data_IF_642947546405
#
_entry.id   IF_642947546405
#
_cell.length_a   1.000
_cell.length_b   1.000
_cell.length_c   1.000
_cell.angle_alpha   90.00
_cell.angle_beta   90.00
_cell.angle_gamma   90.00
#
_symmetry.space_group_name_H-M   'P 1'
#
loop_
_entity.id
_entity.type
_entity.pdbx_description
1 polymer ?
#
# COMPACT_ATOMS: atom_id res chain seq x y z
N UNK A 1 -43.24 -18.08 7.72
CA UNK A 1 -44.29 -18.31 6.76
C UNK A 1 -44.88 -20.11 7.36
N UNK A 2 -44.61 -20.73 7.47
CA UNK A 2 -45.33 -21.63 8.13
C UNK A 2 -46.29 -22.03 9.40
N UNK A 3 -46.46 -20.84 10.08
CA UNK A 3 -47.96 -20.75 10.87
C UNK A 3 -49.53 -20.13 10.60
N UNK A 4 -49.28 -19.72 9.38
CA UNK A 4 -50.50 -19.11 8.21
C UNK A 4 -50.71 -20.22 7.62
N UNK A 5 -50.31 -21.30 7.37
CA UNK A 5 -50.81 -22.63 6.68
C UNK A 5 -51.92 -24.12 7.60
N UNK A 6 -51.50 -23.42 9.05
CA UNK A 6 -52.17 -24.29 10.06
C UNK A 6 -53.53 -23.89 10.60
N UNK A 7 -54.01 -22.78 10.20
CA UNK A 7 -55.29 -21.67 10.77
C UNK A 7 -56.30 -22.01 9.51
N UNK A 8 -55.95 -22.60 8.45
CA UNK A 8 -56.32 -22.49 7.18
C UNK A 8 -57.60 -24.24 7.01
N UNK A 9 -56.14 -24.91 7.53
CA UNK A 9 -57.17 -26.34 7.96
C UNK A 9 -57.95 -26.42 9.37
N UNK A 10 -58.56 -25.65 9.84
CA UNK A 10 -59.17 -25.89 11.18
C UNK A 10 -60.78 -25.46 10.93
N UNK A 11 -61.20 -24.82 9.99
CA UNK A 11 -61.51 -23.76 9.44
C UNK A 11 -63.20 -25.09 8.71
N UNK A 12 -62.22 -26.13 8.39
CA UNK A 12 -63.42 -27.23 6.79
C UNK A 12 -63.95 -28.39 7.75
N UNK A 13 -63.88 -28.60 9.01
CA UNK A 13 -64.52 -29.53 9.49
C UNK A 13 -65.71 -29.23 10.84
N UNK A 14 -66.74 -29.21 10.61
CA UNK A 14 -67.46 -28.75 11.41
C UNK A 14 -68.71 -27.75 10.75
N UNK A 15 -69.39 -28.89 10.11
CA UNK A 15 -71.04 -28.78 10.64
C UNK A 15 -72.19 -29.41 9.66
N UNK A 16 -72.21 -30.94 10.38
CA UNK A 16 -73.57 -31.51 9.74
C UNK A 16 -74.84 -31.26 10.59
N UNK A 17 -75.75 -31.37 9.69
CA UNK A 17 -77.45 -31.62 10.10
C UNK A 17 -78.40 -30.69 9.91
N UNK A 18 -78.97 -30.78 9.07
CA UNK A 18 -80.61 -30.71 9.37
C UNK A 18 -81.60 -29.94 8.65
N UNK A 19 -81.76 -30.14 7.40
CA UNK A 19 -83.58 -29.90 7.08
C UNK A 19 -84.12 -28.37 7.16
N UNK A 20 -84.24 -28.07 6.56
CA UNK A 20 -85.51 -27.30 6.06
C UNK A 20 -85.75 -26.57 4.56
N UNK A 21 -86.30 -27.71 3.51
CA UNK A 21 -86.69 -27.41 2.32
C UNK A 21 -87.61 -25.94 2.15
N UNK A 22 -87.28 -25.01 1.14
CA UNK A 22 -88.76 -24.44 -0.54
C UNK A 22 -88.33 -23.13 0.41
N UNK A 23 -87.24 -22.34 0.26
CA UNK A 23 -86.96 -21.29 0.41
C UNK A 23 -85.56 -20.57 -0.10
N UNK A 24 -84.95 -21.11 -0.66
CA UNK A 24 -83.16 -20.79 -0.97
C UNK A 24 -82.91 -20.69 -2.66
N UNK A 25 -83.99 -21.18 -3.58
CA UNK A 25 -84.01 -21.13 -4.75
C UNK A 25 -83.57 -19.75 -5.69
N UNK A 26 -83.57 -18.42 -5.14
CA UNK A 26 -83.08 -17.54 -5.64
C UNK A 26 -81.88 -16.91 -4.79
N UNK A 27 -81.39 -17.06 -3.60
CA UNK A 27 -80.51 -16.96 -3.17
C UNK A 27 -79.22 -17.73 -3.49
N UNK A 28 -79.10 -19.25 -3.91
CA UNK A 28 -77.80 -20.06 -4.45
C UNK A 28 -77.19 -19.40 -6.08
N UNK A 29 -77.68 -18.80 -6.65
CA UNK A 29 -77.41 -18.58 -7.87
C UNK A 29 -76.50 -16.92 -7.89
N UNK A 30 -76.45 -16.16 -6.73
CA UNK A 30 -75.73 -15.00 -6.51
C UNK A 30 -74.22 -15.56 -5.69
N UNK A 31 -74.51 -16.63 -4.68
CA UNK A 31 -73.56 -17.20 -3.86
C UNK A 31 -72.57 -17.56 -5.14
N UNK A 32 -72.99 -19.13 -6.14
CA UNK A 32 -72.29 -19.67 -6.87
C UNK A 32 -71.92 -18.91 -7.88
N UNK A 33 -72.63 -17.26 -8.16
CA UNK A 33 -71.94 -16.94 -9.20
C UNK A 33 -70.55 -16.16 -7.94
N UNK A 34 -70.87 -15.47 -6.86
CA UNK A 34 -69.80 -14.65 -6.26
C UNK A 34 -68.58 -16.04 -5.89
N UNK A 35 -69.23 -16.91 -5.56
CA UNK A 35 -68.02 -18.20 -5.48
C UNK A 35 -67.51 -18.39 -6.66
N UNK A 36 -67.20 -18.62 -7.88
CA UNK A 36 -66.99 -18.64 -8.95
C UNK A 36 -65.93 -17.12 -9.29
N UNK A 37 -66.44 -15.91 -9.17
CA UNK A 37 -66.11 -15.05 -9.06
C UNK A 37 -64.43 -14.66 -8.04
N UNK A 38 -65.08 -15.30 -7.18
CA UNK A 38 -63.56 -15.48 -6.20
C UNK A 38 -62.49 -17.14 -6.27
N UNK A 39 -62.73 -17.67 -7.28
CA UNK A 39 -62.53 -19.06 -7.55
C UNK A 39 -61.34 -18.35 -8.58
N UNK A 40 -61.76 -17.50 -9.68
CA UNK A 40 -61.62 -16.87 -10.82
C UNK A 40 -60.78 -16.00 -10.36
N UNK A 41 -60.57 -15.08 -9.31
CA UNK A 41 -60.14 -14.05 -8.73
C UNK A 41 -58.41 -14.39 -8.02
N UNK A 42 -59.12 -15.84 -7.14
CA UNK A 42 -57.53 -16.70 -6.69
C UNK A 42 -56.69 -17.27 -7.74
N UNK A 43 -57.32 -18.09 -8.79
CA UNK A 43 -56.73 -18.15 -9.80
C UNK A 43 -55.92 -17.11 -10.61
N UNK A 44 -56.30 -16.08 -10.99
CA UNK A 44 -55.54 -15.03 -11.64
C UNK A 44 -54.64 -14.21 -10.42
N UNK A 45 -55.09 -14.06 -9.33
CA UNK A 45 -54.20 -13.89 -7.92
C UNK A 45 -52.88 -15.03 -8.21
N UNK A 46 -53.44 -16.32 -8.26
CA UNK A 46 -51.72 -16.75 -8.15
C UNK A 46 -51.07 -17.08 -8.79
N UNK A 47 -51.79 -16.61 -10.20
CA UNK A 47 -50.71 -16.69 -11.62
C UNK A 47 -49.98 -15.47 -12.19
N UNK A 48 -50.58 -14.30 -10.98
CA UNK A 48 -50.13 -12.94 -11.16
C UNK A 48 -49.02 -13.47 -10.23
N UNK A 49 -48.60 -14.21 -8.94
CA UNK A 49 -48.05 -14.36 -8.15
C UNK A 49 -46.85 -15.50 -8.60
N UNK A 50 -47.51 -16.83 -9.28
CA UNK A 50 -46.26 -17.33 -9.89
C UNK A 50 -45.10 -16.60 -11.20
N UNK A 51 -45.84 -15.92 -12.13
CA UNK A 51 -45.72 -14.92 -13.08
C UNK A 51 -44.56 -14.22 -12.34
N UNK A 52 -45.02 -13.39 -11.50
CA UNK A 52 -44.24 -12.45 -10.72
C UNK A 52 -42.90 -12.98 -10.15
N UNK A 53 -42.62 -14.15 -9.17
CA UNK A 53 -41.51 -14.41 -9.17
C UNK A 53 -41.09 -15.14 -9.97
N UNK A 54 -41.46 -15.46 -11.52
CA UNK A 54 -41.00 -16.34 -12.43
C UNK A 54 -39.41 -14.82 -12.98
N UNK A 55 -40.48 -13.96 -12.95
CA UNK A 55 -40.05 -12.31 -13.44
C UNK A 55 -38.54 -12.15 -12.56
N UNK A 56 -38.82 -12.18 -11.67
CA UNK A 56 -38.16 -11.75 -10.73
C UNK A 56 -36.56 -12.51 -10.17
N UNK A 57 -37.25 -13.91 -10.72
CA UNK A 57 -35.94 -14.72 -10.35
C UNK A 57 -35.31 -15.34 -11.90
N UNK A 58 -35.68 -14.30 -13.04
CA UNK A 58 -35.50 -14.67 -14.17
C UNK A 58 -34.40 -12.96 -14.44
N UNK A 59 -34.55 -11.83 -13.41
CA UNK A 59 -33.50 -10.74 -13.79
C UNK A 59 -32.17 -11.10 -12.60
N UNK A 60 -31.21 -10.58 -13.01
CA UNK A 60 -30.09 -10.62 -11.86
C UNK A 60 -29.60 -9.28 -12.47
N UNK A 61 -29.00 -8.37 -11.10
CA UNK A 61 -28.09 -7.14 -11.48
C UNK A 61 -26.58 -7.74 -11.20
N UNK A 62 -25.89 -7.10 -12.31
CA UNK A 62 -24.09 -7.09 -12.03
C UNK A 62 -23.54 -5.74 -11.75
N UNK A 63 -23.32 -5.46 -10.70
CA UNK A 63 -22.58 -4.60 -9.75
C UNK A 63 -21.86 -3.10 -10.71
N UNK A 64 -21.81 -2.40 -9.98
CA UNK A 64 -20.74 -1.20 -11.15
C UNK A 64 -19.01 -1.99 -10.83
N UNK A 65 -18.31 -1.82 -12.23
CA UNK A 65 -16.84 -2.42 -11.78
C UNK A 65 -17.02 -4.17 -11.94
N UNK A 66 -18.04 -4.65 -11.90
CA UNK A 66 -18.36 -6.37 -12.20
C UNK A 66 -18.64 -6.72 -13.68
N UNK A 67 -18.15 -7.77 -13.85
CA UNK A 67 -18.65 -8.43 -15.02
C UNK A 67 -19.04 -9.95 -15.09
N UNK A 68 -20.37 -10.39 -15.77
CA UNK A 68 -21.21 -11.32 -15.55
C UNK A 68 -20.62 -12.76 -16.61
N UNK A 69 -19.93 -13.50 -16.54
CA UNK A 69 -20.24 -14.79 -17.50
C UNK A 69 -21.20 -15.94 -17.34
N UNK A 70 -21.88 -16.41 -18.40
CA UNK A 70 -23.13 -16.86 -18.28
C UNK A 70 -22.57 -18.47 -18.06
N UNK A 71 -23.09 -19.12 -17.11
CA UNK A 71 -23.47 -20.43 -17.57
C UNK A 71 -24.38 -21.25 -18.08
N UNK A 72 -24.72 -21.81 -19.33
CA UNK A 72 -25.54 -22.65 -19.66
C UNK A 72 -25.47 -23.88 -19.42
N UNK A 73 -26.04 -24.72 -18.91
CA UNK A 73 -26.39 -26.32 -18.67
C UNK A 73 -26.01 -26.98 -20.12
N UNK A 74 -27.10 -26.99 -20.70
CA UNK A 74 -26.74 -27.46 -22.36
C UNK A 74 -25.62 -27.03 -23.24
N UNK A 75 -24.87 -25.56 -22.73
CA UNK A 75 -24.08 -25.22 -23.81
C UNK A 75 -22.77 -24.79 -23.60
N UNK A 76 -23.00 -24.74 -22.30
CA UNK A 76 -21.74 -24.66 -21.64
C UNK A 76 -21.10 -23.70 -21.44
N UNK A 77 -19.92 -23.00 -21.03
CA UNK A 77 -19.93 -21.66 -20.70
C UNK A 77 -20.03 -20.49 -22.20
N UNK A 78 -20.34 -19.18 -22.16
CA UNK A 78 -21.19 -18.73 -23.46
C UNK A 78 -19.70 -17.67 -23.34
N UNK A 79 -19.47 -17.67 -24.57
CA UNK A 79 -18.20 -16.57 -24.72
C UNK A 79 -18.45 -14.92 -24.72
N UNK A 80 -19.75 -14.52 -24.74
CA UNK A 80 -20.53 -13.24 -24.29
C UNK A 80 -20.04 -13.05 -22.67
N UNK A 81 -20.16 -11.97 -22.52
CA UNK A 81 -19.83 -10.81 -21.10
C UNK A 81 -20.31 -9.87 -21.23
N UNK A 82 -21.35 -10.52 -19.94
CA UNK A 82 -22.37 -9.22 -19.75
C UNK A 82 -21.50 -8.31 -18.98
N UNK A 83 -21.95 -6.97 -19.37
CA UNK A 83 -21.55 -6.01 -18.92
C UNK A 83 -22.16 -5.31 -17.18
N UNK A 84 -22.26 -4.65 -16.60
CA UNK A 84 -23.35 -3.47 -15.63
C UNK A 84 -24.15 -3.70 -15.88
N UNK A 85 -25.05 -3.87 -14.69
CA UNK A 85 -26.81 -3.23 -15.32
C UNK A 85 -27.72 -4.17 -15.05
N UNK A 86 -28.91 -3.97 -14.85
CA UNK A 86 -30.05 -5.33 -15.00
C UNK A 86 -29.87 -6.31 -16.14
N UNK A 87 -29.97 -7.58 -16.24
CA UNK A 87 -30.14 -8.45 -17.41
C UNK A 87 -30.88 -9.86 -17.06
N UNK A 88 -31.42 -10.25 -18.28
CA UNK A 88 -32.15 -11.65 -18.39
C UNK A 88 -31.41 -12.65 -18.22
N UNK A 89 -31.97 -13.64 -17.35
CA UNK A 89 -31.74 -14.57 -17.41
C UNK A 89 -32.86 -15.72 -17.50
N UNK A 90 -32.16 -16.69 -18.19
CA UNK A 90 -33.68 -18.15 -18.12
C UNK A 90 -33.27 -19.02 -16.33
N UNK A 91 -33.97 -19.06 -15.84
CA UNK A 91 -33.95 -19.72 -14.48
C UNK A 91 -34.04 -20.91 -14.72
N UNK A 92 -33.01 -21.50 -13.50
CA UNK A 92 -32.56 -23.03 -13.94
C UNK A 92 -31.56 -23.66 -15.04
N UNK A 93 -31.88 -23.19 -16.09
CA UNK A 93 -30.74 -23.64 -16.81
C UNK A 93 -29.68 -22.73 -17.47
N UNK A 94 -29.77 -21.09 -17.15
CA UNK A 94 -28.62 -20.56 -16.87
C UNK A 94 -27.89 -20.28 -15.35
N UNK A 95 -26.67 -19.87 -15.11
CA UNK A 95 -26.14 -19.54 -14.27
C UNK A 95 -25.57 -18.86 -14.36
N UNK A 96 -25.31 -17.34 -13.53
CA UNK A 96 -24.32 -15.91 -13.80
C UNK A 96 -23.74 -16.24 -13.09
N UNK A 97 -22.19 -16.07 -13.00
CA UNK A 97 -21.08 -16.06 -12.38
C UNK A 97 -19.93 -14.72 -12.83
N UNK A 98 -20.01 -13.85 -11.22
CA UNK A 98 -19.61 -12.68 -11.51
C UNK A 98 -18.12 -12.68 -10.70
N UNK A 99 -17.45 -11.40 -12.18
CA UNK A 99 -16.27 -11.59 -11.77
C UNK A 99 -16.02 -10.18 -11.60
N UNK A 100 -15.11 -9.78 -10.44
CA UNK A 100 -14.76 -8.49 -10.09
C UNK A 100 -13.59 -7.99 -11.17
N UNK A 101 -13.59 -6.98 -11.52
CA UNK A 101 -12.87 -6.52 -12.85
C UNK A 101 -12.22 -5.26 -12.63
N UNK A 102 -11.85 -5.08 -11.26
CA UNK A 102 -11.32 -3.92 -10.75
C UNK A 102 -10.07 -4.55 -10.07
N UNK A 103 -9.22 -3.39 -9.90
CA UNK A 103 -7.81 -3.63 -10.08
C UNK A 103 -7.79 -3.99 -8.31
N UNK A 104 -7.24 -5.04 -7.92
CA UNK A 104 -6.82 -5.73 -6.92
C UNK A 104 -5.41 -6.03 -6.08
N UNK A 105 -5.04 -5.48 -4.85
CA UNK A 105 -3.74 -5.66 -4.34
C UNK A 105 -3.71 -7.12 -3.50
N UNK A 106 -2.77 -8.04 -4.32
CA UNK A 106 -1.96 -9.60 -3.55
C UNK A 106 -1.37 -8.93 -2.91
N UNK A 107 -0.73 -9.83 -1.54
CA UNK A 107 0.75 -9.92 -1.53
C UNK A 107 0.84 -11.20 -1.72
N UNK A 108 2.36 -11.52 -2.22
CA UNK A 108 1.99 -12.95 -2.20
C UNK A 108 3.72 -12.70 -1.72
N UNK A 109 3.65 -13.75 -0.35
CA UNK A 109 5.14 -13.95 0.34
C UNK A 109 6.09 -15.17 -0.10
N UNK A 110 6.80 -14.78 -0.60
CA UNK A 110 8.01 -16.00 -1.31
C UNK A 110 9.33 -16.20 -0.68
N UNK A 111 9.60 -17.35 -0.80
CA UNK A 111 11.08 -17.68 -0.21
C UNK A 111 11.92 -18.57 -1.01
N UNK A 112 13.02 -18.01 -1.41
CA UNK A 112 13.98 -18.28 -2.48
C UNK A 112 15.41 -18.39 -2.21
N UNK A 113 16.01 -18.76 -3.04
CA UNK A 113 17.25 -18.67 -2.87
C UNK A 113 18.73 -17.63 -3.90
N UNK A 114 19.12 -17.07 -3.23
CA UNK A 114 19.71 -16.27 -4.11
C UNK A 114 21.15 -17.00 -5.55
N UNK A 115 21.88 -16.39 -5.85
CA UNK A 115 22.83 -16.85 -6.47
C UNK A 115 24.33 -17.32 -5.52
N UNK A 116 24.05 -16.97 -4.38
CA UNK A 116 25.23 -16.97 -3.41
C UNK A 116 24.62 -18.06 -2.16
N UNK A 117 23.72 -18.85 -2.87
CA UNK A 117 22.92 -20.03 -2.34
C UNK A 117 21.96 -19.57 -0.64
N UNK A 118 21.70 -17.96 -0.93
CA UNK A 118 21.07 -16.99 0.87
C UNK A 118 19.92 -17.04 0.48
N UNK A 119 19.32 -17.78 1.46
CA UNK A 119 17.85 -17.60 1.43
C UNK A 119 17.42 -16.43 1.68
N UNK A 120 16.59 -15.47 0.82
CA UNK A 120 15.85 -14.33 0.86
C UNK A 120 14.31 -14.76 1.05
N UNK A 121 13.59 -14.10 1.92
CA UNK A 121 12.37 -14.63 1.82
C UNK A 121 11.56 -12.72 1.43
N UNK A 122 11.12 -12.73 0.32
CA UNK A 122 10.64 -11.82 -0.34
C UNK A 122 9.22 -11.41 -0.41
N UNK A 123 8.64 -10.28 0.00
CA UNK A 123 6.98 -10.51 0.06
C UNK A 123 7.21 -9.77 -1.34
N UNK A 124 6.06 -9.81 -2.45
CA UNK A 124 5.73 -9.18 -3.72
C UNK A 124 3.86 -8.83 -3.69
N UNK A 125 4.13 -6.98 -3.61
CA UNK A 125 2.89 -6.68 -3.98
C UNK A 125 2.61 -6.36 -5.50
N UNK A 126 1.16 -7.42 -5.92
CA UNK A 126 0.99 -7.10 -7.00
C UNK A 126 -0.77 -6.43 -7.17
N UNK A 127 -0.52 -5.68 -7.81
CA UNK A 127 -2.22 -5.29 -8.71
C UNK A 127 -2.42 -5.51 -9.54
N UNK A 128 -3.61 -6.27 -9.71
CA UNK A 128 -3.89 -7.41 -10.82
C UNK A 128 -5.75 -7.09 -11.19
N UNK A 129 -5.79 -7.16 -12.45
CA UNK A 129 -7.01 -7.27 -13.06
C UNK A 129 -7.38 -7.98 -14.18
N UNK A 130 -8.62 -8.69 -14.10
CA UNK A 130 -8.57 -9.45 -15.21
C UNK A 130 -9.39 -9.36 -16.84
N UNK A 131 -8.81 -9.58 -17.83
CA UNK A 131 -9.49 -8.89 -18.75
C UNK A 131 -10.67 -9.72 -19.04
N UNK A 132 -11.11 -8.33 -19.33
CA UNK A 132 -12.72 -8.45 -19.73
C UNK A 132 -13.28 -9.77 -20.86
N UNK A 133 -12.66 -9.36 -21.41
CA UNK A 133 -12.23 -10.15 -22.87
C UNK A 133 -12.31 -11.70 -22.89
N UNK A 134 -11.64 -12.05 -22.03
CA UNK A 134 -10.64 -13.98 -21.82
C UNK A 134 -11.14 -14.54 -20.50
N UNK A 135 -12.14 -13.64 -19.52
CA UNK A 135 -13.20 -13.75 -18.72
C UNK A 135 -14.02 -15.44 -18.42
N UNK A 136 -14.11 -15.65 -19.98
CA UNK A 136 -14.55 -16.93 -20.08
C UNK A 136 -13.82 -17.65 -20.74
N UNK A 137 -12.67 -17.62 -21.08
CA UNK A 137 -11.41 -18.68 -21.38
C UNK A 137 -10.89 -19.04 -19.60
N UNK A 138 -10.89 -17.79 -18.76
CA UNK A 138 -10.46 -18.01 -17.43
C UNK A 138 -11.08 -19.28 -16.47
N UNK A 139 -12.58 -18.71 -16.84
CA UNK A 139 -13.29 -19.39 -15.98
C UNK A 139 -13.11 -21.02 -16.58
N UNK A 140 -13.07 -21.47 -17.48
CA UNK A 140 -13.23 -22.27 -18.41
C UNK A 140 -11.60 -23.36 -18.05
N UNK A 141 -11.08 -22.51 -17.66
CA UNK A 141 -9.58 -22.85 -17.66
C UNK A 141 -8.79 -22.88 -16.36
N UNK A 142 -9.25 -22.28 -15.66
CA UNK A 142 -8.41 -21.98 -14.27
C UNK A 142 -9.72 -21.92 -13.04
N UNK A 143 -11.23 -21.55 -13.79
CA UNK A 143 -12.17 -21.75 -12.25
C UNK A 143 -12.48 -20.23 -11.72
N UNK A 144 -13.64 -19.83 -10.76
CA UNK A 144 -13.46 -18.44 -10.35
C UNK A 144 -12.41 -18.29 -9.45
N UNK A 145 -11.59 -19.14 -8.51
CA UNK A 145 -10.31 -18.71 -7.61
C UNK A 145 -9.47 -18.80 -8.49
N UNK A 146 -9.00 -17.82 -9.58
CA UNK A 146 -8.10 -17.55 -10.31
C UNK A 146 -6.74 -17.03 -9.72
N UNK A 147 -7.13 -15.76 -8.67
CA UNK A 147 -6.28 -15.06 -7.92
C UNK A 147 -5.74 -16.13 -7.20
N UNK A 148 -6.24 -16.71 -6.33
CA UNK A 148 -5.47 -17.84 -5.66
C UNK A 148 -4.50 -18.75 -5.97
N UNK A 149 -5.12 -19.39 -6.86
CA UNK A 149 -4.19 -20.47 -7.79
C UNK A 149 -3.22 -19.91 -8.75
N UNK A 150 -3.09 -19.27 -9.33
CA UNK A 150 -2.38 -18.91 -10.46
C UNK A 150 -1.52 -17.58 -10.53
N UNK A 151 -2.28 -16.96 -9.63
CA UNK A 151 -1.14 -15.86 -9.36
C UNK A 151 0.02 -16.18 -8.58
N UNK A 152 -0.22 -16.39 -7.06
CA UNK A 152 1.37 -17.25 -6.53
C UNK A 152 1.96 -18.26 -7.08
N UNK A 153 1.43 -18.99 -8.00
CA UNK A 153 2.25 -19.96 -8.87
C UNK A 153 3.35 -19.41 -9.68
N UNK A 154 2.59 -18.34 -11.06
CA UNK A 154 3.17 -17.65 -11.55
C UNK A 154 4.38 -17.41 -10.56
N UNK A 155 3.82 -16.06 -9.91
CA UNK A 155 4.27 -15.18 -9.24
C UNK A 155 5.94 -15.95 -7.91
N UNK A 156 5.55 -16.89 -7.82
CA UNK A 156 6.97 -17.79 -7.50
C UNK A 156 7.60 -18.27 -8.18
N UNK A 157 7.27 -18.99 -9.39
CA UNK A 157 7.92 -19.14 -10.42
C UNK A 157 9.21 -18.21 -10.95
N UNK A 158 8.32 -16.99 -11.46
CA UNK A 158 9.23 -15.77 -11.66
C UNK A 158 10.07 -15.53 -10.57
N UNK A 159 9.84 -14.99 -9.67
CA UNK A 159 10.96 -14.61 -8.65
C UNK A 159 11.67 -15.33 -8.34
N UNK A 160 11.48 -16.74 -8.23
CA UNK A 160 12.65 -17.64 -8.49
C UNK A 160 14.16 -17.77 -9.44
N UNK A 161 13.21 -17.36 -10.90
CA UNK A 161 13.77 -17.22 -11.64
C UNK A 161 15.07 -16.16 -11.53
N UNK A 162 14.14 -14.73 -11.00
CA UNK A 162 14.79 -13.78 -11.24
C UNK A 162 15.79 -13.67 -10.48
N UNK A 163 15.94 -14.38 -9.51
CA UNK A 163 16.24 -13.51 -7.95
C UNK A 163 17.63 -14.84 -7.77
N UNK A 164 17.29 -16.09 -8.59
CA UNK A 164 18.52 -16.80 -8.73
C UNK A 164 19.58 -16.02 -9.64
N UNK A 165 19.20 -15.17 -10.68
CA UNK A 165 20.16 -14.23 -11.26
C UNK A 165 20.89 -13.54 -10.25
N UNK A 166 20.76 -12.62 -9.76
CA UNK A 166 21.43 -11.73 -8.72
C UNK A 166 21.96 -12.46 -7.63
N UNK A 167 22.86 -11.94 -6.92
CA UNK A 167 23.80 -11.88 -5.51
C UNK A 167 22.90 -11.11 -4.65
N UNK A 168 22.95 -11.65 -3.48
CA UNK A 168 22.09 -11.09 -2.24
C UNK A 168 22.65 -9.63 -1.85
N UNK A 169 23.55 -9.16 -1.91
CA UNK A 169 24.26 -7.41 -2.24
C UNK A 169 24.06 -6.88 -3.39
N UNK A 170 23.53 -7.59 -4.65
CA UNK A 170 22.97 -6.85 -5.19
C UNK A 170 21.32 -6.57 -5.50
N UNK A 171 20.82 -7.84 -4.94
CA UNK A 171 19.16 -7.23 -4.16
C UNK A 171 19.00 -6.45 -3.22
N UNK A 172 20.09 -5.83 -2.52
CA UNK A 172 20.11 -4.39 -1.90
C UNK A 172 20.26 -3.10 -2.82
N UNK A 173 21.27 -3.07 -3.40
CA UNK A 173 21.95 -2.34 -4.15
C UNK A 173 21.26 -2.01 -5.60
N UNK A 174 20.71 -2.77 -6.09
CA UNK A 174 20.00 -2.88 -7.08
C UNK A 174 18.64 -3.07 -7.06
N UNK A 175 17.99 -2.79 -6.28
CA UNK A 175 16.49 -3.49 -5.95
C UNK A 175 15.32 -3.00 -7.13
N UNK A 176 15.71 -1.72 -7.78
CA UNK A 176 14.73 -1.14 -8.81
C UNK A 176 14.63 -1.64 -9.89
N UNK A 177 16.29 -2.44 -10.43
CA UNK A 177 16.42 -3.41 -11.48
C UNK A 177 15.79 -4.27 -11.35
N UNK A 178 15.97 -5.13 -10.37
CA UNK A 178 14.98 -6.45 -9.71
C UNK A 178 14.05 -6.53 -10.21
N UNK A 179 13.25 -5.20 -9.51
CA UNK A 179 11.93 -4.78 -9.51
C UNK A 179 11.53 -4.58 -10.99
N UNK A 180 11.86 -3.89 -11.90
CA UNK A 180 11.70 -4.06 -13.44
C UNK A 180 11.45 -5.34 -13.88
N UNK A 181 12.67 -5.92 -13.94
CA UNK A 181 13.01 -7.10 -14.35
C UNK A 181 11.42 -7.86 -14.11
N UNK A 182 11.60 -8.24 -12.43
CA UNK A 182 10.41 -8.91 -12.26
C UNK A 182 8.81 -8.62 -12.73
N UNK A 183 8.82 -7.32 -13.31
CA UNK A 183 7.43 -6.74 -13.31
C UNK A 183 7.33 -7.26 -14.93
N UNK A 184 8.53 -7.15 -15.89
CA UNK A 184 8.33 -7.05 -17.14
C UNK A 184 7.88 -8.90 -17.37
N UNK A 185 9.25 -9.66 -17.12
CA UNK A 185 8.57 -11.49 -16.93
C UNK A 185 7.33 -11.84 -16.27
N UNK A 186 7.04 -11.10 -15.06
CA UNK A 186 5.76 -11.54 -14.60
C UNK A 186 4.28 -10.99 -15.06
N UNK A 187 4.86 -10.17 -16.16
CA UNK A 187 3.39 -8.97 -17.29
C UNK A 187 3.26 -10.07 -18.52
N UNK A 188 4.42 -10.49 -18.66
CA UNK A 188 4.54 -11.29 -19.90
C UNK A 188 4.01 -12.86 -19.55
N UNK A 189 4.26 -13.15 -18.65
CA UNK A 189 3.27 -14.74 -18.47
C UNK A 189 1.90 -14.53 -17.68
N UNK A 190 1.22 -13.49 -16.53
CA UNK A 190 0.27 -12.96 -16.38
C UNK A 190 -0.90 -12.74 -17.92
N UNK A 191 0.12 -12.54 -18.99
CA UNK A 191 -0.86 -12.42 -20.48
C UNK A 191 -1.15 -13.21 -20.65
N UNK A 192 -0.49 -14.32 -20.81
CA UNK A 192 -0.88 -15.50 -21.19
C UNK A 192 -2.02 -16.35 -20.83
N UNK A 193 -1.75 -16.17 -19.09
CA UNK A 193 -3.49 -16.35 -18.34
C UNK A 193 -5.07 -14.94 -18.29
N UNK A 194 -4.70 -14.11 -19.37
CA UNK A 194 -5.23 -13.08 -19.76
C UNK A 194 -5.58 -12.34 -18.75
N UNK A 195 -4.54 -12.29 -17.65
CA UNK A 195 -4.38 -11.12 -16.43
C UNK A 195 -3.62 -10.18 -16.79
N UNK A 196 -4.24 -8.81 -16.44
CA UNK A 196 -3.02 -8.09 -16.30
C UNK A 196 -2.92 -7.07 -15.23
N UNK A 197 -1.40 -7.01 -14.88
CA UNK A 197 -1.14 -6.19 -13.88
C UNK A 197 -1.00 -5.11 -14.15
N UNK A 198 -1.26 -3.53 -13.24
CA UNK A 198 -1.63 -2.62 -13.28
C UNK A 198 0.05 -2.13 -12.52
N UNK A 199 0.12 -3.04 -11.27
CA UNK A 199 1.47 -2.39 -10.77
C UNK A 199 2.13 -3.70 -10.30
N UNK A 200 3.14 -3.80 -10.29
CA UNK A 200 4.57 -4.75 -9.07
C UNK A 200 4.99 -4.40 -8.41
N UNK A 201 5.52 -4.59 -7.60
CA UNK A 201 5.97 -3.83 -6.35
C UNK A 201 6.87 -5.06 -5.31
N UNK A 202 7.96 -4.93 -5.21
CA UNK A 202 9.05 -5.39 -3.84
C UNK A 202 8.44 -4.68 -2.78
N UNK A 203 7.84 -5.21 -1.44
CA UNK A 203 7.23 -4.91 -0.08
C UNK A 203 8.65 -5.02 0.92
N UNK A 204 8.65 -6.31 1.06
CA UNK A 204 9.86 -6.68 2.31
C UNK A 204 10.82 -7.27 1.38
N UNK A 205 12.07 -7.07 1.87
CA UNK A 205 13.27 -8.22 1.42
C UNK A 205 13.83 -8.38 2.59
N UNK A 206 13.83 -9.52 2.90
CA UNK A 206 14.41 -10.15 4.62
C UNK A 206 15.79 -11.29 4.26
N UNK A 207 16.74 -11.29 4.26
CA UNK A 207 18.13 -11.94 4.25
C UNK A 207 18.07 -12.88 5.55
N UNK A 208 18.76 -13.74 5.76
CA UNK A 208 19.25 -14.53 7.04
C UNK A 208 20.13 -13.66 7.97
N UNK A 209 20.00 -14.09 9.41
CA UNK A 209 20.73 -13.11 10.34
C UNK A 209 21.88 -12.99 9.93
N UNK A 210 23.16 -14.08 9.60
CA UNK A 210 24.11 -14.48 9.84
C UNK A 210 24.31 -13.66 8.72
N UNK A 211 24.20 -13.42 7.03
CA UNK A 211 23.75 -12.85 5.86
C UNK A 211 24.16 -11.04 6.52
N UNK A 212 22.70 -10.95 7.15
CA UNK A 212 22.50 -9.40 7.64
C UNK A 212 23.46 -9.01 8.56
N UNK A 213 24.00 -9.90 9.64
CA UNK A 213 25.20 -9.15 10.37
C UNK A 213 26.42 -9.20 9.63
N UNK A 214 26.58 -10.10 8.68
CA UNK A 214 27.91 -9.90 7.86
C UNK A 214 28.14 -8.60 7.52
N UNK A 215 26.61 -8.16 6.30
CA UNK A 215 26.87 -7.22 5.78
C UNK A 215 26.89 -5.75 6.36
N UNK A 216 26.42 -6.05 7.82
CA UNK A 216 26.17 -4.66 8.77
C UNK A 216 27.57 -4.34 8.97
N UNK A 217 28.31 -5.43 9.37
CA UNK A 217 29.94 -4.97 9.69
C UNK A 217 30.33 -4.63 8.66
N UNK A 218 30.26 -5.22 6.93
CA UNK A 218 30.87 -4.98 6.20
C UNK A 218 30.73 -3.09 5.83
N UNK A 219 29.26 -2.83 6.32
CA UNK A 219 29.05 -1.37 5.77
C UNK A 219 29.80 -0.55 7.01
N UNK A 220 29.82 -1.28 8.00
CA UNK A 220 30.45 -0.49 9.22
C UNK A 220 32.15 -0.10 8.96
N UNK A 221 32.50 -1.23 8.85
CA UNK A 221 33.85 -1.35 8.29
C UNK A 221 34.21 -0.25 7.41
N UNK A 222 32.92 -0.29 6.05
CA UNK A 222 33.52 0.73 5.42
C UNK A 222 33.08 2.14 5.52
N UNK A 223 32.27 2.47 6.07
CA UNK A 223 31.97 3.71 6.92
C UNK A 223 33.44 4.23 7.82
N UNK A 224 33.75 3.55 8.94
CA UNK A 224 34.96 3.84 9.70
C UNK A 224 35.98 4.05 8.41
N UNK A 225 36.07 3.34 7.11
CA UNK A 225 37.32 3.72 6.28
C UNK A 225 37.07 4.67 5.66
N UNK A 226 35.87 5.43 5.41
CA UNK A 226 35.81 6.50 4.61
C UNK A 226 35.65 8.01 5.36
N UNK A 227 35.29 7.32 6.71
CA UNK A 227 35.31 8.54 7.90
C UNK A 227 36.40 8.76 8.32
N UNK A 228 37.95 7.86 8.30
CA UNK A 228 39.06 7.98 8.27
C UNK A 228 39.73 8.82 7.58
N UNK A 229 39.62 8.87 5.99
CA UNK A 229 39.88 9.62 5.34
C UNK A 229 39.41 11.41 5.21
N UNK A 230 38.06 11.12 5.61
CA UNK A 230 37.77 12.36 6.15
C UNK A 230 38.60 13.75 7.05
N UNK A 231 38.65 12.31 8.14
CA UNK A 231 39.45 12.76 9.51
C UNK A 231 41.53 13.07 9.00
N UNK A 232 41.91 12.62 8.19
CA UNK A 232 42.95 12.76 7.52
C UNK A 232 42.88 14.18 6.63
N UNK A 233 42.17 14.16 5.95
CA UNK A 233 41.53 15.41 4.89
C UNK A 233 41.57 16.49 5.93
N UNK A 234 40.72 16.39 6.89
CA UNK A 234 40.34 17.71 7.82
C UNK A 234 41.65 17.87 8.91
N UNK A 235 42.55 17.04 8.77
CA UNK A 235 43.52 17.37 9.56
C UNK A 235 44.53 18.10 8.80
N UNK A 236 44.90 17.91 7.70
CA UNK A 236 45.38 18.46 6.02
C UNK A 236 45.17 19.68 5.99
N UNK A 237 44.19 20.10 5.98
CA UNK A 237 43.39 21.66 5.62
C UNK A 237 43.34 22.28 6.93
N UNK A 238 43.83 21.82 8.13
CA UNK A 238 43.47 22.30 9.47
C UNK A 238 45.38 23.17 8.97
N UNK A 239 46.23 21.97 8.57
CA UNK A 239 47.70 22.15 8.60
C UNK A 239 47.79 23.16 8.11
N UNK A 240 47.32 23.30 6.57
CA UNK A 240 47.49 24.52 5.67
C UNK A 240 46.90 25.29 6.48
N UNK A 241 45.47 26.06 6.97
CA UNK A 241 45.22 27.09 7.43
C UNK A 241 45.98 27.38 8.64
N UNK A 242 46.20 26.50 9.61
CA UNK A 242 47.80 27.10 10.60
C UNK A 242 48.85 28.02 10.18
N UNK A 243 49.53 26.74 8.70
CA UNK A 243 50.06 27.35 7.99
C UNK A 243 50.04 28.87 7.59
N UNK A 244 49.04 29.04 6.63
CA UNK A 244 48.48 30.28 6.19
C UNK A 244 48.19 31.35 7.35
N UNK A 245 47.71 31.03 8.08
CA UNK A 245 47.61 31.64 9.25
C UNK A 245 48.95 32.68 9.95
N UNK A 246 49.72 31.60 9.91
CA UNK A 246 51.48 31.93 10.86
C UNK A 246 51.91 32.51 9.66
N UNK A 247 52.06 32.40 8.14
CA UNK A 247 52.55 32.93 7.52
C UNK A 247 52.12 34.43 7.40
N UNK A 248 50.84 34.54 7.30
CA UNK A 248 50.02 35.95 7.34
C UNK A 248 50.48 37.43 8.79
N UNK A 249 50.52 35.86 9.86
CA UNK A 249 50.80 36.60 11.16
C UNK A 249 52.36 37.08 10.95
N UNK A 250 53.07 36.57 10.24
CA UNK A 250 54.22 36.94 10.55
C UNK A 250 54.96 38.07 9.31
N UNK A 251 54.02 38.04 7.99
CA UNK A 251 53.55 39.52 6.94
C UNK A 251 53.54 40.20 8.02
N UNK A 252 52.52 40.53 8.71
CA UNK A 252 52.06 41.57 9.85
C UNK A 252 52.75 41.85 10.79
N UNK A 253 53.67 40.90 10.84
CA UNK A 253 54.17 41.42 11.72
C UNK A 253 55.63 42.12 11.02
N UNK A 254 55.75 41.78 10.29
CA UNK A 254 57.04 42.71 9.50
C UNK A 254 56.36 43.61 8.58
N UNK A 255 55.53 44.26 8.28
CA UNK A 255 54.97 45.06 7.78
C UNK A 255 54.53 46.20 9.19
N UNK A 256 53.92 45.86 10.28
CA UNK A 256 54.08 46.90 11.77
C UNK A 256 55.17 46.69 11.82
N UNK A 257 56.49 46.02 11.45
CA UNK A 257 57.82 46.54 12.28
C UNK A 257 58.60 47.59 11.39
N UNK A 258 58.26 47.45 10.23
CA UNK A 258 59.02 48.45 9.30
C UNK A 258 58.02 50.35 9.07
N UNK A 259 56.86 49.80 9.41
CA UNK A 259 55.98 51.31 9.83
C UNK A 259 56.21 51.91 10.74
N UNK A 260 56.70 50.81 12.14
CA UNK A 260 57.45 51.58 13.44
C UNK A 260 58.34 52.14 13.29
N UNK A 261 59.35 51.60 12.59
CA UNK A 261 60.81 52.43 11.87
C UNK A 261 60.51 53.22 11.24
N UNK A 262 59.72 53.41 10.79
CA UNK A 262 59.29 55.33 9.86
C UNK A 262 58.84 55.82 10.87
N UNK A 263 57.56 55.71 11.61
CA UNK A 263 57.21 56.97 12.31
C UNK A 263 57.52 56.98 13.32
N UNK A 264 58.54 55.80 14.37
CA UNK A 264 59.31 56.39 15.36
C UNK A 264 58.04 55.36 16.37
N UNK A 265 58.20 55.95 17.72
CA UNK A 265 57.32 55.58 18.92
C UNK A 265 55.92 56.26 18.92
N UNK A 266 55.70 57.46 18.06
CA UNK A 266 54.11 57.45 17.84
C UNK A 266 53.09 56.65 18.09
N UNK A 267 53.57 55.84 17.05
CA UNK A 267 52.43 54.54 16.36
C UNK A 267 51.72 53.58 17.68
N UNK A 268 52.85 53.32 18.48
CA UNK A 268 52.52 52.44 19.70
C UNK A 268 51.66 53.19 21.08
N UNK A 269 52.43 54.43 20.85
CA UNK A 269 51.44 55.26 22.02
C UNK A 269 49.71 55.46 21.29
N UNK A 270 49.83 55.76 20.03
CA UNK A 270 48.41 55.50 19.18
C UNK A 270 47.72 54.25 19.79
N UNK A 271 48.23 53.26 18.85
CA UNK A 271 47.64 51.65 19.69
C UNK A 271 47.50 51.27 21.49
N UNK A 272 48.52 52.22 22.12
CA UNK A 272 47.76 51.62 23.63
C UNK A 272 46.98 52.60 23.91
N UNK A 273 46.78 54.04 22.89
CA UNK A 273 45.54 54.51 23.73
C UNK A 273 43.65 54.25 23.02
N UNK A 274 44.28 53.53 22.06
CA UNK A 274 43.32 52.68 21.15
C UNK A 274 42.59 51.27 22.25
N UNK A 275 43.64 51.12 22.26
CA UNK A 275 43.19 49.57 23.40
C UNK A 275 42.80 50.01 24.88
N UNK A 276 43.21 50.78 25.35
CA UNK A 276 42.91 51.96 26.80
C UNK A 276 41.35 52.11 26.60
N UNK A 277 40.96 52.59 25.50
CA UNK A 277 39.48 53.29 24.97
C UNK A 277 38.93 51.51 24.59
N UNK A 278 38.83 50.34 24.25
CA UNK A 278 38.52 49.30 24.11
C UNK A 278 38.31 48.37 25.16
N UNK A 279 39.25 48.30 26.01
CA UNK A 279 38.98 47.96 27.24
C UNK A 279 38.19 48.78 28.21
N UNK A 280 38.28 49.82 27.86
CA UNK A 280 37.67 50.95 28.64
C UNK A 280 35.81 50.72 28.34
N UNK A 281 35.49 50.46 27.54
CA UNK A 281 34.49 50.33 26.68
C UNK A 281 33.93 49.22 26.90
N UNK A 282 34.71 48.15 26.80
CA UNK A 282 34.40 46.37 27.35
C UNK A 282 33.90 46.60 28.85
N UNK A 283 34.88 46.99 29.54
CA UNK A 283 34.95 47.38 31.39
C UNK A 283 33.35 48.09 31.54
N UNK A 284 33.06 49.07 30.65
CA UNK A 284 31.95 49.83 30.86
C UNK A 284 30.67 49.07 30.75
N UNK A 285 30.53 48.06 29.79
CA UNK A 285 29.75 47.12 29.66
C UNK A 285 29.04 45.88 30.95
N UNK A 286 31.04 45.45 31.30
CA UNK A 286 30.78 44.72 31.93
C UNK A 286 29.86 45.35 33.36
N UNK A 287 28.87 43.76 34.31
CA UNK A 287 28.16 43.74 35.18
C UNK A 287 29.23 44.10 36.54
N UNK A 288 30.32 43.47 36.67
CA UNK A 288 31.26 42.92 37.70
C UNK A 288 32.77 43.71 37.31
N UNK A 289 33.24 44.95 37.42
CA UNK A 289 34.66 45.57 37.27
C UNK A 289 34.98 45.73 38.94
N UNK A 290 35.89 45.44 39.12
CA UNK A 290 36.58 45.38 40.27
C UNK A 290 38.01 45.56 40.22
N UNK A 291 38.13 47.09 40.73
CA UNK A 291 39.66 47.85 40.89
C UNK A 291 40.14 47.15 41.74
N UNK A 292 41.63 46.74 41.06
CA UNK A 292 42.48 46.86 42.26
C UNK A 292 43.82 47.80 41.63
N UNK A 293 43.94 48.22 43.54
CA UNK A 293 45.09 49.17 43.79
C UNK A 293 46.39 48.81 43.24
N UNK A 294 46.80 49.49 42.15
CA UNK A 294 48.42 49.02 41.52
C UNK A 294 49.09 49.41 42.84
N UNK A 295 49.93 48.18 43.51
CA UNK A 295 50.83 48.32 44.33
C UNK A 295 50.77 46.68 45.74
N UNK A 296 49.87 46.34 46.10
CA UNK A 296 49.74 45.23 46.86
C UNK A 296 49.78 44.18 46.21
N UNK A 297 50.20 43.01 46.74
CA UNK A 297 49.69 41.50 46.87
C UNK A 297 48.56 41.35 47.47
N UNK A 298 47.44 41.61 46.62
CA UNK A 298 46.45 40.80 47.24
C UNK A 298 46.07 39.96 46.92
N UNK A 299 45.86 38.63 47.22
CA UNK A 299 45.63 37.46 47.16
C UNK A 299 44.03 37.61 46.59
N UNK A 300 43.40 37.39 45.40
CA UNK A 300 41.97 37.02 45.14
C UNK A 300 41.62 35.83 45.36
N UNK A 301 40.68 35.43 46.11
CA UNK A 301 39.57 34.71 45.79
C UNK A 301 38.39 35.11 45.14
N UNK A 302 38.46 34.20 44.09
CA UNK A 302 37.62 34.13 43.17
C UNK A 302 36.48 33.52 43.93
N UNK A 303 35.41 33.63 44.26
CA UNK A 303 34.08 32.94 44.19
C UNK A 303 34.11 32.25 42.74
N UNK A 304 33.74 30.74 43.36
CA UNK A 304 32.89 29.55 42.02
C UNK A 304 32.14 29.59 41.25
#
# INVERSE_FOLDING_TARGET
MRMLVRLWFMCFLGSGGGGHSDLIAQGDCHIVAMAKLFESVGKLGLALAIGGGVVNSALFNVDAGHRAVIFDRFRGVQDVVVGEGTHFLIPWVQKPIIFDCRSRPRNVPVITGSKDLQNVNITLRILFRPLATQLPRIFTSIGEDYDERVLPSITTEVLKAVVARFDAGELITQRDLVSRQVSEDLTERASTFGLILDDVSLTHLTFGKEFTEAVELKQVAQQDAERARFVVEKAEQQKQAAIISAAGDSQAALLIANSLAESGNGLVELRKLEAAEDIAFQLSRSRNVTYLPSGQGTLLQLPQ
#
